data_IF_314461338971
#
_entry.id   IF_314461338971
#
_cell.length_a   1.000
_cell.length_b   1.000
_cell.length_c   1.000
_cell.angle_alpha   90.00
_cell.angle_beta   90.00
_cell.angle_gamma   90.00
#
_symmetry.space_group_name_H-M   'P 1'
#
loop_
_entity.id
_entity.type
_entity.pdbx_description
1 polymer ?
#
# COMPACT_ATOMS: atom_id res chain seq x y z
N UNK A 1 1.24 25.47 17.27
CA UNK A 1 0.66 25.07 18.06
C UNK A 1 -0.93 25.91 18.75
N UNK A 2 -1.93 24.94 18.48
CA UNK A 2 -3.54 25.65 18.87
C UNK A 2 -3.53 25.11 19.96
N UNK A 3 -4.00 24.84 21.11
CA UNK A 3 -4.47 24.19 22.52
C UNK A 3 -5.55 24.55 22.20
N UNK A 4 -6.53 23.50 21.99
CA UNK A 4 -7.82 23.26 22.35
C UNK A 4 -8.30 23.08 23.71
N UNK A 5 -8.23 24.13 24.61
CA UNK A 5 -8.95 24.26 25.61
C UNK A 5 -10.22 23.57 26.29
N UNK A 6 -10.49 22.41 26.20
CA UNK A 6 -11.62 22.06 26.88
C UNK A 6 -11.73 21.87 28.48
N UNK A 7 -12.46 23.06 28.60
CA UNK A 7 -12.98 24.08 29.32
C UNK A 7 -13.96 22.91 30.75
N UNK A 8 -12.96 21.96 31.41
CA UNK A 8 -13.77 21.44 32.87
C UNK A 8 -12.08 20.82 33.48
N UNK A 9 -12.41 21.82 35.41
CA UNK A 9 -11.51 21.45 35.82
C UNK A 9 -10.86 19.88 36.68
N UNK A 10 -10.95 19.15 35.09
CA UNK A 10 -10.10 17.76 35.49
C UNK A 10 -10.30 17.01 34.13
N UNK A 11 -9.79 18.13 33.06
CA UNK A 11 -9.55 17.31 31.66
C UNK A 11 -8.40 16.47 31.38
N UNK A 12 -8.31 14.80 31.77
CA UNK A 12 -7.36 14.72 31.48
C UNK A 12 -6.65 14.24 30.00
N UNK A 13 -5.45 14.78 30.22
CA UNK A 13 -4.88 14.70 29.27
C UNK A 13 -5.14 13.25 27.73
N UNK A 14 -5.72 14.32 26.47
CA UNK A 14 -6.14 13.34 25.53
C UNK A 14 -5.14 13.49 24.12
N UNK A 15 -5.21 12.71 23.50
CA UNK A 15 -4.50 12.59 21.71
C UNK A 15 -5.66 12.75 21.16
N UNK A 16 -5.87 13.75 20.27
CA UNK A 16 -6.72 13.99 18.78
C UNK A 16 -6.50 13.24 17.45
N UNK A 17 -7.38 12.40 17.30
CA UNK A 17 -6.93 11.43 16.13
C UNK A 17 -8.22 12.42 14.65
N UNK A 18 -7.55 12.84 13.65
CA UNK A 18 -8.49 13.12 12.43
C UNK A 18 -9.36 11.93 11.96
N UNK A 19 -10.66 11.77 12.13
CA UNK A 19 -11.28 10.91 11.65
C UNK A 19 -11.28 10.62 9.99
N UNK A 20 -10.89 9.86 9.06
CA UNK A 20 -10.91 9.95 7.64
C UNK A 20 -12.77 9.09 7.53
N UNK A 21 -13.45 10.01 7.18
CA UNK A 21 -14.72 8.82 6.95
C UNK A 21 -15.04 8.95 5.56
N UNK A 22 -14.06 8.88 4.60
CA UNK A 22 -14.38 8.02 2.90
C UNK A 22 -13.05 7.84 2.59
N UNK A 23 -12.14 7.25 2.58
CA UNK A 23 -11.10 7.01 1.28
C UNK A 23 -11.55 6.53 0.47
N UNK A 24 -10.37 6.93 -0.47
CA UNK A 24 -10.54 5.92 -1.89
C UNK A 24 -9.90 4.73 -2.33
N UNK A 25 -10.31 3.91 -3.12
CA UNK A 25 -10.18 2.56 -2.78
C UNK A 25 -8.19 2.63 -3.74
N UNK A 26 -7.62 1.84 -3.09
CA UNK A 26 -6.11 1.27 -3.24
C UNK A 26 -6.18 0.43 -4.06
N UNK A 27 -6.95 -0.48 -3.88
CA UNK A 27 -7.46 -1.53 -4.96
C UNK A 27 -7.73 -1.31 -6.82
N UNK A 28 -7.54 0.24 -6.92
CA UNK A 28 -8.05 0.93 -7.87
C UNK A 28 -6.81 1.89 -8.56
N UNK A 29 -6.01 1.34 -7.77
CA UNK A 29 -4.65 2.52 -8.63
C UNK A 29 -4.41 1.51 -9.84
N UNK A 30 -3.70 2.36 -10.91
CA UNK A 30 -3.41 1.54 -12.18
C UNK A 30 -1.99 1.83 -12.56
N UNK A 31 -1.05 2.77 -11.78
CA UNK A 31 0.32 2.87 -12.39
C UNK A 31 1.35 3.11 -11.31
N UNK A 32 2.42 2.81 -11.44
CA UNK A 32 3.47 3.02 -10.38
C UNK A 32 3.92 4.07 -10.01
N UNK A 33 3.20 5.52 -11.07
CA UNK A 33 2.97 7.06 -10.46
C UNK A 33 2.20 6.90 -9.28
N UNK A 34 0.88 6.69 -9.69
CA UNK A 34 -0.06 6.67 -8.68
C UNK A 34 0.22 6.07 -7.70
N UNK A 35 0.68 5.06 -7.78
CA UNK A 35 1.18 4.03 -6.17
C UNK A 35 2.23 4.74 -5.41
N UNK A 36 2.77 5.68 -6.11
CA UNK A 36 4.55 6.11 -5.35
C UNK A 36 3.48 7.41 -4.82
N UNK A 37 2.91 8.19 -5.19
CA UNK A 37 1.77 9.28 -4.48
C UNK A 37 0.76 9.15 -3.72
N UNK A 38 0.43 7.85 -3.67
CA UNK A 38 -0.56 7.29 -2.68
C UNK A 38 -0.07 6.99 -1.27
N UNK A 39 1.73 6.37 -1.60
CA UNK A 39 2.55 5.53 -0.62
C UNK A 39 2.47 7.46 0.21
N UNK A 40 3.54 8.22 -0.28
CA UNK A 40 3.68 9.13 0.20
C UNK A 40 2.44 10.14 0.74
N UNK A 41 1.31 9.75 0.23
CA UNK A 41 0.40 10.22 1.38
C UNK A 41 0.15 9.80 2.38
N UNK A 42 -0.12 8.29 2.31
CA UNK A 42 -0.07 7.55 3.89
C UNK A 42 1.40 7.62 4.88
N UNK A 43 2.06 8.43 4.35
CA UNK A 43 3.41 8.46 5.04
C UNK A 43 3.13 9.63 5.98
N UNK A 44 2.58 10.71 4.90
CA UNK A 44 2.34 11.94 4.84
C UNK A 44 0.91 12.23 4.02
N UNK A 45 -0.03 12.72 5.15
CA UNK A 45 -1.24 13.14 3.94
C UNK A 45 -1.19 14.91 3.56
N UNK A 46 0.35 15.67 4.08
CA UNK A 46 0.20 16.78 3.95
C UNK A 46 1.66 16.87 2.66
N UNK A 47 1.61 15.96 2.58
CA UNK A 47 2.53 15.71 1.23
C UNK A 47 2.16 16.34 0.24
N UNK A 48 2.39 17.34 -0.67
CA UNK A 48 2.18 18.54 -2.06
C UNK A 48 3.20 17.57 -3.05
N UNK A 49 2.86 16.87 -4.17
CA UNK A 49 3.78 16.74 -5.41
C UNK A 49 4.10 17.92 -5.77
N UNK A 50 5.32 17.77 -6.19
CA UNK A 50 6.15 18.74 -7.01
C UNK A 50 5.31 18.65 -8.39
N UNK A 51 5.12 19.82 -9.25
CA UNK A 51 4.11 19.92 -10.24
C UNK A 51 5.64 20.26 -10.97
N UNK A 52 6.44 20.15 -11.72
CA UNK A 52 7.52 20.81 -12.39
C UNK A 52 7.32 21.07 -13.76
N UNK A 53 6.76 20.60 -14.84
CA UNK A 53 6.17 20.47 -15.75
C UNK A 53 4.82 20.58 -16.20
N UNK A 54 4.16 21.86 -16.93
CA UNK A 54 2.63 21.66 -17.90
C UNK A 54 2.26 19.85 -18.14
N UNK A 55 3.68 19.43 -18.83
CA UNK A 55 2.95 17.89 -19.74
C UNK A 55 3.53 17.00 -18.80
N UNK A 56 4.00 17.26 -17.37
CA UNK A 56 3.34 16.10 -16.39
C UNK A 56 2.04 15.33 -16.65
N UNK A 57 1.96 14.14 -16.40
CA UNK A 57 0.58 13.72 -15.83
C UNK A 57 0.29 14.01 -14.35
N UNK A 58 -0.60 14.47 -14.19
CA UNK A 58 -0.99 15.49 -12.83
C UNK A 58 -1.23 14.27 -12.10
N UNK A 59 -0.62 15.08 -10.80
CA UNK A 59 -0.47 13.87 -9.90
C UNK A 59 -1.69 13.50 -9.52
N UNK A 60 -1.70 12.19 -8.49
CA UNK A 60 -3.59 12.03 -8.38
C UNK A 60 -4.02 12.80 -6.97
N UNK A 61 -5.39 13.48 -6.28
CA UNK A 61 -5.61 14.24 -5.89
C UNK A 61 -5.73 13.09 -4.47
N UNK A 62 -4.77 14.43 -3.21
CA UNK A 62 -4.94 13.65 -2.24
C UNK A 62 -6.13 12.78 -1.61
N UNK A 63 -6.05 11.89 -1.28
CA UNK A 63 -7.16 10.70 -0.50
C UNK A 63 -7.56 11.07 0.32
N UNK A 64 -6.68 11.97 1.25
CA UNK A 64 -7.66 12.63 2.54
C UNK A 64 -7.48 14.07 2.69
N UNK A 65 -8.58 14.34 1.99
CA UNK A 65 -9.47 15.59 1.23
C UNK A 65 -9.85 16.30 2.87
N UNK A 66 -9.87 16.06 4.32
CA UNK A 66 -10.30 17.00 5.12
C UNK A 66 -8.98 16.58 6.09
N UNK A 67 -7.86 16.92 6.04
CA UNK A 67 -6.74 17.10 6.81
C UNK A 67 -7.11 18.49 7.05
N UNK A 68 -7.96 18.80 7.80
CA UNK A 68 -8.42 20.29 8.76
C UNK A 68 -7.11 19.96 9.73
N UNK A 69 -6.29 21.43 9.89
CA UNK A 69 -5.48 21.29 11.03
C UNK A 69 -6.89 21.80 12.14
N UNK A 70 -7.72 22.48 11.97
CA UNK A 70 -8.70 22.73 12.88
C UNK A 70 -9.80 21.74 13.25
N UNK A 71 -9.27 20.59 14.07
CA UNK A 71 -10.57 19.04 14.31
C UNK A 71 -11.46 19.58 15.18
N UNK A 72 -12.84 19.37 14.23
CA UNK A 72 -14.42 19.65 14.65
C UNK A 72 -14.68 18.65 15.66
N UNK A 73 -15.39 18.54 16.17
CA UNK A 73 -15.99 17.53 17.50
C UNK A 73 -16.33 16.26 17.30
N UNK A 74 -17.20 16.68 15.67
CA UNK A 74 -17.76 15.32 15.26
C UNK A 74 -16.34 14.58 13.91
N UNK A 75 -15.57 15.45 13.67
CA UNK A 75 -14.59 15.39 13.34
C UNK A 75 -13.18 14.40 13.50
N UNK A 76 -13.45 14.16 14.63
CA UNK A 76 -12.11 13.10 15.51
C UNK A 76 -12.40 12.52 16.26
N UNK A 77 -11.80 11.50 16.51
CA UNK A 77 -11.43 10.81 17.43
C UNK A 77 -10.54 11.17 18.86
N UNK A 78 -11.24 11.36 19.89
CA UNK A 78 -10.19 11.75 21.04
C UNK A 78 -9.89 10.84 21.84
N UNK A 79 -8.23 10.44 22.10
CA UNK A 79 -7.95 9.11 22.91
C UNK A 79 -7.63 9.39 24.20
N UNK A 80 -8.00 9.27 25.17
CA UNK A 80 -8.02 9.51 26.78
C UNK A 80 -5.92 9.15 27.01
N UNK A 81 -5.46 9.86 27.22
CA UNK A 81 -3.43 9.35 26.87
C UNK A 81 -3.71 8.39 28.45
N UNK A 82 -4.19 8.26 29.26
CA UNK A 82 -4.47 6.94 30.30
C UNK A 82 -4.74 5.45 29.54
N UNK A 83 -5.88 5.58 28.44
CA UNK A 83 -5.98 4.61 27.51
C UNK A 83 -5.03 4.27 26.66
N UNK A 84 -3.82 4.97 26.87
CA UNK A 84 -2.49 5.18 26.02
C UNK A 84 -1.29 4.33 27.18
N UNK A 85 -1.77 4.25 27.71
CA UNK A 85 -0.69 4.33 29.26
C UNK A 85 -0.66 2.43 29.64
N UNK A 86 -1.69 1.74 29.06
CA UNK A 86 -2.41 0.18 29.19
C UNK A 86 -1.83 -0.68 28.23
N UNK A 87 -1.07 -1.81 29.15
CA UNK A 87 -0.77 -2.75 28.43
C UNK A 87 -1.52 -3.43 27.54
N UNK A 88 -2.64 -2.71 26.90
CA UNK A 88 -3.87 -2.75 25.93
C UNK A 88 -2.82 -3.12 24.45
N UNK A 89 -2.65 -3.84 23.55
CA UNK A 89 -2.36 -3.34 22.39
C UNK A 89 -2.96 -2.52 21.56
N UNK A 90 -2.54 -1.15 21.18
CA UNK A 90 -3.16 -0.28 20.31
C UNK A 90 -2.53 -0.88 19.14
N UNK A 91 -2.79 -1.12 18.48
CA UNK A 91 -2.70 -1.65 16.68
C UNK A 91 -1.97 -0.19 16.08
N UNK A 92 -1.25 0.44 16.12
CA UNK A 92 -0.60 1.69 15.72
C UNK A 92 0.05 0.91 14.18
N UNK A 93 -0.65 1.03 13.13
CA UNK A 93 -0.27 0.08 11.95
C UNK A 93 0.06 1.43 10.72
N UNK A 94 1.32 1.60 10.27
CA UNK A 94 1.20 2.21 9.22
C UNK A 94 1.52 1.42 7.66
N UNK A 95 0.29 1.79 7.38
CA UNK A 95 -0.01 0.66 6.26
C UNK A 95 0.61 1.36 4.96
N UNK A 96 1.07 0.60 4.04
CA UNK A 96 1.40 0.58 2.78
C UNK A 96 0.06 0.49 2.00
N UNK A 97 0.23 0.41 0.48
CA UNK A 97 -1.07 0.40 -0.22
C UNK A 97 -1.45 -1.21 -0.37
N UNK A 98 -0.59 -2.17 -0.17
CA UNK A 98 -0.59 -3.51 0.10
C UNK A 98 -1.38 -3.96 1.39
N UNK A 99 -1.40 -3.02 2.10
CA UNK A 99 -1.50 -3.16 3.39
C UNK A 99 -3.21 -2.73 3.78
N UNK A 100 -3.16 -1.00 2.75
CA UNK A 100 -4.82 -0.98 2.78
C UNK A 100 -5.51 -1.50 2.33
N UNK A 101 -5.28 -2.25 0.54
CA UNK A 101 -5.81 -3.47 0.34
C UNK A 101 -6.00 -4.45 0.90
N UNK A 102 -5.34 -4.95 1.75
CA UNK A 102 -5.38 -6.49 2.41
C UNK A 102 -6.05 -6.44 3.61
N UNK A 103 -6.17 -5.33 4.28
CA UNK A 103 -6.48 -5.04 5.28
C UNK A 103 -7.88 -4.04 5.67
N UNK A 104 -8.06 -2.97 4.81
CA UNK A 104 -8.46 -2.20 4.89
C UNK A 104 -9.69 -2.34 3.89
N UNK A 105 -9.43 -2.91 2.27
CA UNK A 105 -10.50 -3.13 1.35
C UNK A 105 -10.85 -4.56 1.52
N UNK A 106 -10.62 -5.71 2.41
CA UNK A 106 -10.86 -6.72 2.43
C UNK A 106 -10.33 -7.75 1.48
N UNK A 107 -9.37 -7.13 0.77
CA UNK A 107 -8.48 -7.85 -0.33
C UNK A 107 -8.80 -7.45 -1.49
N UNK A 108 -9.71 -6.94 -1.42
CA UNK A 108 -10.59 -6.17 -2.93
C UNK A 108 -9.20 -5.28 -3.82
N UNK A 109 -8.54 -6.35 -5.26
CA UNK A 109 -8.16 -5.58 -6.31
C UNK A 109 -8.81 -5.79 -7.45
N UNK A 110 -9.35 -4.73 -8.12
CA UNK A 110 -10.02 -4.70 -9.17
C UNK A 110 -9.60 -5.07 -10.22
N UNK A 111 -7.70 -4.52 -10.54
CA UNK A 111 -7.41 -5.50 -11.36
C UNK A 111 -6.84 -6.87 -11.44
N UNK A 112 -6.94 -7.54 -10.41
CA UNK A 112 -6.41 -9.28 -10.56
C UNK A 112 -7.22 -9.84 -10.05
N UNK A 113 -8.49 -8.70 -9.59
CA UNK A 113 -10.09 -9.75 -8.83
C UNK A 113 -10.13 -10.53 -8.05
N UNK A 114 -8.34 -10.26 -7.02
CA UNK A 114 -8.44 -11.31 -6.05
C UNK A 114 -7.42 -12.56 -6.77
N UNK A 115 -6.67 -12.41 -7.31
CA UNK A 115 -5.83 -13.67 -8.22
C UNK A 115 -4.79 -12.92 -7.67
N UNK A 116 -4.09 -12.06 -7.13
CA UNK A 116 -3.29 -11.61 -6.54
C UNK A 116 -1.46 -12.06 -7.65
N UNK A 117 -1.95 -13.06 -8.76
CA UNK A 117 -0.77 -13.27 -9.57
C UNK A 117 -1.07 -12.75 -10.99
N UNK A 118 -0.53 -13.29 -11.88
CA UNK A 118 -0.29 -12.31 -13.08
C UNK A 118 0.77 -13.23 -13.88
N UNK A 119 0.46 -13.41 -15.42
CA UNK A 119 1.69 -13.61 -16.29
C UNK A 119 2.28 -12.48 -16.85
N UNK A 120 3.35 -12.03 -17.29
CA UNK A 120 4.21 -10.58 -17.27
C UNK A 120 4.35 -11.30 -18.98
N UNK A 121 4.54 -12.50 -19.24
CA UNK A 121 4.73 -12.18 -20.58
C UNK A 121 3.11 -12.45 -21.46
N UNK A 122 2.13 -12.24 -20.85
CA UNK A 122 0.68 -12.39 -21.56
C UNK A 122 0.21 -10.61 -21.96
N UNK A 123 -0.16 -10.39 -22.83
CA UNK A 123 -0.65 -8.72 -22.77
C UNK A 123 -0.40 -8.18 -21.81
N UNK A 124 -1.98 -8.55 -20.83
CA UNK A 124 -2.55 -7.77 -19.96
C UNK A 124 -1.62 -7.72 -18.38
N UNK A 125 -0.91 -9.01 -18.62
CA UNK A 125 0.29 -8.79 -17.13
C UNK A 125 1.11 -8.31 -17.64
N UNK A 126 1.73 -7.60 -19.01
CA UNK A 126 3.25 -7.39 -19.35
C UNK A 126 2.32 -5.74 -19.07
N UNK A 127 1.60 -5.14 -19.33
CA UNK A 127 0.38 -3.97 -19.40
C UNK A 127 1.13 -3.70 -17.63
N UNK A 128 0.33 -4.52 -16.60
CA UNK A 128 0.90 -4.19 -15.15
C UNK A 128 1.75 -4.65 -14.86
N UNK A 129 3.13 -5.28 -15.79
CA UNK A 129 4.47 -5.09 -14.79
C UNK A 129 5.30 -3.72 -15.54
N UNK A 130 4.90 -3.17 -16.63
CA UNK A 130 5.64 -2.76 -17.46
C UNK A 130 4.79 -1.16 -16.70
N UNK A 131 3.68 -1.37 -15.78
CA UNK A 131 3.23 -0.30 -15.44
C UNK A 131 3.32 0.62 -13.77
N UNK A 132 4.23 -0.50 -12.91
CA UNK A 132 4.36 -0.89 -11.88
C UNK A 132 6.20 -1.28 -11.47
N UNK A 133 6.28 -1.57 -12.35
CA UNK A 133 8.00 -2.37 -11.99
C UNK A 133 8.91 -1.77 -13.13
N UNK A 134 10.41 -2.03 -12.98
CA UNK A 134 11.55 -1.78 -13.67
C UNK A 134 11.68 -2.73 -14.42
N UNK A 135 11.16 -3.97 -14.26
CA UNK A 135 11.32 -5.05 -15.56
C UNK A 135 11.25 -5.13 -16.82
N UNK A 136 12.60 -5.05 -17.17
CA UNK A 136 12.47 -5.73 -18.58
C UNK A 136 11.76 -6.56 -19.26
N UNK A 137 10.83 -6.29 -20.38
CA UNK A 137 9.94 -6.77 -21.10
C UNK A 137 10.92 -8.21 -21.43
N UNK A 138 11.91 -7.88 -21.93
CA UNK A 138 12.26 -8.82 -22.81
C UNK A 138 13.05 -10.06 -22.18
N UNK A 139 12.85 -10.46 -20.29
CA UNK A 139 13.36 -10.90 -19.36
C UNK A 139 12.20 -12.12 -18.34
N UNK A 140 11.02 -11.88 -19.74
CA UNK A 140 9.65 -12.47 -18.87
C UNK A 140 9.18 -13.35 -20.14
N UNK A 141 8.54 -14.47 -19.88
CA UNK A 141 7.74 -14.74 -20.79
C UNK A 141 6.86 -15.82 -20.89
N UNK A 142 5.52 -16.04 -21.99
CA UNK A 142 4.59 -17.02 -21.35
C UNK A 142 4.55 -17.94 -20.58
N UNK A 143 4.27 -18.23 -19.27
CA UNK A 143 4.54 -19.04 -18.47
C UNK A 143 5.15 -18.58 -17.01
N UNK A 144 5.84 -17.54 -17.30
CA UNK A 144 6.81 -16.47 -16.29
C UNK A 144 5.34 -15.96 -15.04
N UNK A 145 5.80 -16.52 -14.00
CA UNK A 145 4.58 -15.83 -12.79
C UNK A 145 4.93 -15.17 -12.21
N UNK A 146 4.27 -14.24 -12.05
CA UNK A 146 4.15 -13.15 -10.89
C UNK A 146 3.00 -12.57 -10.18
N UNK A 147 3.99 -12.16 -8.96
CA UNK A 147 2.61 -11.77 -7.93
C UNK A 147 2.45 -10.45 -8.09
N UNK A 148 0.79 -9.77 -7.83
CA UNK A 148 0.65 -8.76 -8.27
C UNK A 148 1.28 -7.84 -7.33
N UNK A 149 1.86 -6.90 -8.28
CA UNK A 149 2.32 -6.12 -7.22
C UNK A 149 1.44 -4.56 -6.76
N UNK A 150 0.39 -4.69 -7.15
CA UNK A 150 -0.09 -3.35 -6.13
C UNK A 150 -0.56 -4.28 -4.63
N UNK A 151 -0.95 -4.93 -4.85
CA UNK A 151 -1.61 -6.38 -3.92
C UNK A 151 -0.74 -6.92 -2.73
N UNK A 152 0.94 -7.11 -3.14
CA UNK A 152 1.72 -7.31 -2.61
C UNK A 152 3.28 -6.92 -2.32
N UNK A 153 2.93 -5.77 -2.96
CA UNK A 153 4.19 -4.93 -3.34
C UNK A 153 5.33 -4.88 -4.47
N UNK A 154 5.14 -4.15 -4.98
CA UNK A 154 6.64 -3.61 -6.12
C UNK A 154 7.77 -4.72 -6.16
N UNK A 155 8.44 -4.50 -5.08
CA UNK A 155 9.88 -5.92 -4.56
C UNK A 155 9.40 -7.39 -4.65
N UNK A 156 8.21 -7.49 -3.77
CA UNK A 156 7.86 -8.97 -3.94
C UNK A 156 7.47 -9.72 -4.93
N UNK A 157 6.74 -8.64 -6.01
CA UNK A 157 6.35 -9.07 -7.29
C UNK A 157 7.35 -9.44 -8.25
N UNK A 158 8.45 -8.23 -8.22
CA UNK A 158 10.17 -8.44 -8.73
C UNK A 158 10.64 -9.56 -8.45
N UNK A 159 10.27 -9.81 -7.33
CA UNK A 159 11.62 -11.22 -6.99
C UNK A 159 10.44 -12.22 -7.81
N UNK A 160 9.40 -12.66 -7.71
CA UNK A 160 8.24 -13.61 -7.64
C UNK A 160 8.71 -13.78 -9.18
N UNK A 161 8.50 -12.61 -10.09
CA UNK A 161 9.40 -12.84 -11.94
C UNK A 161 10.10 -13.04 -11.80
N UNK A 162 11.35 -12.41 -10.77
CA UNK A 162 12.77 -13.76 -11.14
C UNK A 162 12.97 -14.50 -10.75
N UNK A 163 12.10 -15.46 -9.94
CA UNK A 163 12.15 -16.95 -9.24
C UNK A 163 11.94 -17.56 -10.47
N UNK A 164 10.58 -16.98 -10.93
CA UNK A 164 9.47 -17.93 -11.76
C UNK A 164 10.19 -18.02 -13.76
N UNK A 165 10.73 -17.19 -13.64
CA UNK A 165 11.75 -16.40 -15.29
C UNK A 165 12.61 -17.53 -15.81
N UNK A 166 12.88 -18.10 -17.06
CA UNK A 166 14.18 -19.10 -17.25
C UNK A 166 15.10 -18.03 -17.70
N UNK A 167 14.48 -16.70 -17.63
CA UNK A 167 15.81 -15.49 -18.79
C UNK A 167 16.28 -14.64 -17.54
N UNK A 168 16.00 -15.30 -16.24
CA UNK A 168 16.92 -14.58 -15.13
C UNK A 168 17.75 -15.68 -14.21
N UNK A 169 18.98 -14.94 -13.74
CA UNK A 169 19.67 -15.22 -12.76
C UNK A 169 20.60 -17.28 -13.66
N UNK A 170 21.45 -17.68 -12.87
CA UNK A 170 21.92 -18.85 -12.88
C UNK A 170 21.02 -19.74 -11.66
N UNK A 171 20.83 -20.98 -12.27
CA UNK A 171 20.32 -21.78 -11.35
C UNK A 171 20.32 -21.62 -10.03
N UNK A 172 21.31 -21.42 -9.66
CA UNK A 172 22.26 -21.60 -8.24
C UNK A 172 21.39 -20.99 -7.43
N UNK A 173 21.24 -19.37 -8.12
CA UNK A 173 20.27 -18.40 -7.39
C UNK A 173 18.95 -18.14 -7.28
N UNK A 174 18.15 -19.58 -7.88
CA UNK A 174 16.87 -19.81 -7.79
C UNK A 174 16.75 -20.14 -6.39
N UNK A 175 15.51 -20.27 -5.42
CA UNK A 175 14.66 -20.81 -5.13
C UNK A 175 14.48 -22.35 -5.30
N UNK A 176 14.44 -23.20 -4.94
CA UNK A 176 13.47 -24.47 -5.34
C UNK A 176 12.15 -24.14 -5.36
N UNK A 177 11.12 -24.57 -6.00
CA UNK A 177 9.36 -24.86 -5.96
C UNK A 177 9.51 -24.82 -4.40
N UNK A 178 10.30 -25.49 -3.37
CA UNK A 178 9.54 -25.73 -2.16
C UNK A 178 9.77 -24.76 -1.08
N UNK A 179 11.12 -23.90 -1.26
CA UNK A 179 11.55 -22.65 -0.89
C UNK A 179 10.77 -21.14 -1.26
N UNK A 180 10.06 -21.50 -2.69
CA UNK A 180 9.48 -20.28 -3.40
C UNK A 180 7.75 -20.62 -2.43
N UNK A 181 7.61 -21.74 -2.51
CA UNK A 181 6.36 -21.89 -1.93
C UNK A 181 6.26 -21.13 -0.24
N UNK A 182 7.43 -21.95 0.16
CA UNK A 182 7.18 -21.14 1.83
C UNK A 182 7.87 -19.52 1.80
N UNK A 183 8.45 -19.10 1.01
CA UNK A 183 8.54 -17.63 0.39
C UNK A 183 7.07 -17.04 0.24
N UNK A 184 6.38 -17.62 -0.72
CA UNK A 184 5.45 -16.80 -1.19
C UNK A 184 4.03 -17.16 -0.01
N UNK A 185 3.90 -18.29 0.70
CA UNK A 185 3.28 -18.60 1.62
C UNK A 185 3.34 -17.70 3.21
N UNK A 186 5.00 -17.56 3.16
CA UNK A 186 5.35 -16.22 4.31
C UNK A 186 4.41 -14.59 3.92
N UNK A 187 4.61 -13.95 2.46
CA UNK A 187 4.30 -12.90 2.02
C UNK A 187 2.99 -12.70 2.09
N UNK A 188 1.82 -13.79 1.74
CA UNK A 188 0.87 -13.67 1.69
C UNK A 188 0.03 -13.78 3.20
N UNK A 189 0.66 -14.71 4.17
CA UNK A 189 0.28 -14.62 5.75
C UNK A 189 0.86 -12.93 5.99
N UNK A 190 1.94 -12.50 5.83
CA UNK A 190 2.73 -11.49 6.64
C UNK A 190 1.38 -10.22 6.46
N UNK A 191 1.15 -10.15 4.79
CA UNK A 191 0.24 -9.35 4.43
C UNK A 191 -1.62 -8.98 4.79
N UNK A 192 -1.97 -10.99 5.52
CA UNK A 192 -3.32 -11.00 5.81
C UNK A 192 -4.46 -11.72 4.87
N UNK A 193 -3.23 -11.66 3.78
CA UNK A 193 -4.61 -12.81 2.81
C UNK A 193 -4.43 -14.08 3.39
N UNK A 194 -4.00 -14.92 4.25
CA UNK A 194 -4.36 -16.69 4.36
C UNK A 194 -4.08 -16.42 6.13
#
# INVERSE_FOLDING_TARGET
MSSIQVVGRNSEPTFVCNKIGEWWSFGNIRTGSELFHYENYLIGPSYKPEVEDEDEERPPKCPFSDFSKTVLQDQCLTIPVSNLEFEKPFLYHGFNAPGMISWCEGGECQLCGGGRELCPGCRDGREVMESFTTLPSTKVDCGTEMMYPLCIGVECAEESAYQTSDHWGDEDDKMSDEEYNEWYSRVMKKLGYM
#
